data_IF_762198208030
#
_entry.id   IF_762198208030
#
_cell.length_a   1.000
_cell.length_b   1.000
_cell.length_c   1.000
_cell.angle_alpha   90.00
_cell.angle_beta   90.00
_cell.angle_gamma   90.00
#
_symmetry.space_group_name_H-M   'P 1'
#
loop_
_entity.id
_entity.type
_entity.pdbx_description
1 polymer ?
#
# COMPACT_ATOMS: atom_id res chain seq x y z
N UNK A 1 -35.52 23.26 -1.85
CA UNK A 1 -34.60 23.20 -1.77
C UNK A 1 -33.88 22.75 -0.17
N UNK A 2 -33.37 21.55 0.51
CA UNK A 2 -33.72 22.01 1.73
C UNK A 2 -32.00 21.78 2.02
N UNK A 3 -31.55 22.43 3.03
CA UNK A 3 -30.64 22.89 3.21
C UNK A 3 -29.79 22.24 4.60
N UNK A 4 -28.85 21.27 3.81
CA UNK A 4 -27.46 20.30 4.94
C UNK A 4 -26.57 20.87 5.89
N UNK A 5 -26.79 20.87 6.58
CA UNK A 5 -25.39 21.40 7.76
C UNK A 5 -24.21 20.36 7.76
N UNK A 6 -23.40 20.60 7.35
CA UNK A 6 -22.09 19.34 7.17
C UNK A 6 -21.09 20.21 8.74
N UNK A 7 -20.99 19.03 9.20
CA UNK A 7 -20.24 19.39 10.88
C UNK A 7 -18.43 18.73 10.76
N UNK A 8 -17.40 19.26 11.02
CA UNK A 8 -16.02 18.59 10.57
C UNK A 8 -15.93 17.86 11.97
N UNK A 9 -15.88 16.91 12.65
CA UNK A 9 -15.30 16.36 13.86
C UNK A 9 -13.81 15.55 13.97
N UNK A 10 -13.07 16.16 14.90
CA UNK A 10 -11.41 15.51 14.68
C UNK A 10 -11.83 14.28 15.28
N UNK A 11 -10.68 13.56 14.30
CA UNK A 11 -10.11 11.62 14.48
C UNK A 11 -8.88 12.06 14.66
N UNK A 12 -8.87 11.00 15.47
CA UNK A 12 -7.07 10.28 15.93
C UNK A 12 -7.70 9.18 15.24
N UNK A 13 -6.07 8.79 14.38
CA UNK A 13 -5.56 8.10 13.80
C UNK A 13 -4.29 7.29 14.24
N UNK A 14 -4.47 5.97 14.97
CA UNK A 14 -3.58 5.49 15.24
C UNK A 14 -3.13 4.26 14.44
N UNK A 15 -2.23 3.45 14.39
CA UNK A 15 -1.49 2.78 13.52
C UNK A 15 -2.58 1.34 14.51
N UNK A 16 -2.78 0.13 13.80
CA UNK A 16 -3.33 -1.06 15.00
C UNK A 16 -1.76 -1.62 14.84
N UNK A 17 -1.63 -1.95 16.31
CA UNK A 17 -0.39 -2.36 16.70
C UNK A 17 -0.50 -4.06 16.79
N UNK A 18 -1.77 -4.43 16.56
CA UNK A 18 -2.17 -5.88 16.88
C UNK A 18 -2.14 -6.31 15.38
N UNK A 19 -2.02 -6.05 13.98
CA UNK A 19 -2.40 -6.45 12.28
C UNK A 19 -1.01 -6.33 11.84
N UNK A 20 -0.03 -7.21 12.01
CA UNK A 20 0.78 -7.56 10.72
C UNK A 20 0.69 -6.09 9.34
N UNK A 21 1.62 -5.74 9.21
CA UNK A 21 1.35 -4.83 7.55
C UNK A 21 2.11 -5.90 6.78
N UNK A 22 1.83 -5.56 5.17
CA UNK A 22 1.83 -6.15 4.61
C UNK A 22 3.06 -5.64 3.37
N UNK A 23 3.36 -6.60 2.35
CA UNK A 23 4.31 -6.04 1.28
C UNK A 23 4.31 -6.74 0.16
N UNK A 24 4.04 -5.74 -0.93
CA UNK A 24 4.21 -6.26 -2.28
C UNK A 24 4.92 -5.46 -3.01
N UNK A 25 5.34 -5.76 -4.23
CA UNK A 25 5.71 -5.33 -5.89
C UNK A 25 5.04 -5.49 -7.13
N UNK A 26 5.18 -4.32 -7.80
CA UNK A 26 4.31 -4.53 -9.02
C UNK A 26 5.21 -4.08 -10.35
N UNK A 27 6.20 -4.69 -10.94
CA UNK A 27 6.43 -4.43 -12.06
C UNK A 27 5.97 -3.14 -12.55
N UNK A 28 6.31 -1.90 -13.08
CA UNK A 28 6.04 -1.06 -13.68
C UNK A 28 7.07 -0.68 -14.58
N UNK A 29 7.91 -1.78 -15.15
CA UNK A 29 8.66 -1.36 -16.26
C UNK A 29 7.83 -1.53 -17.45
N UNK A 30 8.53 -1.08 -19.07
CA UNK A 30 7.63 -1.45 -19.96
C UNK A 30 8.08 -0.06 -20.66
N UNK A 31 7.51 0.13 -22.09
CA UNK A 31 7.93 1.47 -22.64
C UNK A 31 6.48 1.59 -23.45
N UNK A 32 5.46 0.79 -23.75
CA UNK A 32 4.33 1.29 -24.36
C UNK A 32 3.64 0.79 -23.10
N UNK A 33 3.58 -0.78 -22.27
CA UNK A 33 2.77 -1.11 -21.12
C UNK A 33 3.56 -1.27 -20.38
N UNK A 34 2.95 -1.12 -18.98
CA UNK A 34 3.71 -1.64 -17.81
C UNK A 34 3.66 -3.41 -17.86
N UNK A 35 5.04 -4.08 -17.59
CA UNK A 35 4.96 -5.16 -17.36
C UNK A 35 3.71 -6.04 -16.50
N UNK A 36 3.21 -5.39 -15.31
CA UNK A 36 2.66 -5.65 -14.40
C UNK A 36 2.50 -7.27 -13.63
N UNK A 37 3.81 -7.41 -14.00
CA UNK A 37 4.14 -8.59 -13.22
C UNK A 37 4.23 -8.34 -11.31
N UNK A 38 3.26 -9.24 -10.51
CA UNK A 38 3.47 -8.83 -9.15
C UNK A 38 4.21 -9.76 -8.41
N UNK A 39 4.94 -9.62 -7.07
CA UNK A 39 5.43 -10.16 -6.36
C UNK A 39 4.14 -11.28 -5.23
N UNK A 40 3.20 -10.77 -5.43
CA UNK A 40 2.29 -11.13 -4.62
C UNK A 40 2.48 -10.30 -3.33
N UNK A 41 1.59 -10.70 -2.16
CA UNK A 41 1.54 -9.96 -0.55
C UNK A 41 2.10 -10.59 0.12
N UNK A 42 3.47 -10.12 1.02
CA UNK A 42 4.21 -10.81 2.01
C UNK A 42 4.12 -10.85 3.34
N UNK A 43 4.10 -10.41 4.65
CA UNK A 43 4.01 -10.52 5.63
C UNK A 43 5.88 -10.03 6.12
N UNK A 44 6.65 -10.04 5.41
CA UNK A 44 8.21 -9.46 5.01
C UNK A 44 8.80 -8.66 3.95
N UNK A 45 9.71 -7.67 3.80
CA UNK A 45 10.09 -6.65 2.64
C UNK A 45 11.27 -7.77 2.09
N UNK A 46 11.94 -9.04 2.51
CA UNK A 46 12.60 -9.77 2.28
C UNK A 46 12.51 -10.35 1.04
N UNK A 47 11.36 -11.32 0.81
CA UNK A 47 10.57 -11.72 -0.47
C UNK A 47 10.06 -10.82 -1.62
N UNK A 48 9.44 -9.64 -1.19
CA UNK A 48 9.67 -8.76 -2.57
C UNK A 48 10.74 -8.12 -2.76
N UNK A 49 12.09 -8.19 -2.34
CA UNK A 49 12.74 -7.72 -2.20
C UNK A 49 13.78 -8.89 -3.63
N UNK A 50 13.93 -10.47 -3.01
CA UNK A 50 14.43 -11.51 -3.94
C UNK A 50 13.29 -11.13 -4.87
N UNK A 51 11.98 -11.04 -5.34
CA UNK A 51 11.14 -11.40 -6.27
C UNK A 51 11.75 -10.37 -7.57
N UNK A 52 12.05 -8.97 -6.67
CA UNK A 52 12.71 -7.74 -7.38
C UNK A 52 13.36 -8.15 -8.45
N UNK A 53 14.96 -8.91 -7.90
CA UNK A 53 16.71 -9.29 -8.06
C UNK A 53 15.99 -10.52 -9.06
N UNK A 54 15.18 -11.26 -8.78
CA UNK A 54 15.40 -12.54 -9.60
C UNK A 54 14.22 -12.23 -10.96
N UNK A 55 13.03 -10.77 -10.68
CA UNK A 55 12.16 -10.30 -11.98
C UNK A 55 13.52 -9.28 -12.63
N UNK A 56 14.25 -8.70 -12.04
CA UNK A 56 15.20 -7.75 -12.75
C UNK A 56 16.39 -8.32 -13.25
N UNK A 57 16.83 -9.65 -13.31
CA UNK A 57 17.71 -10.65 -13.90
C UNK A 57 17.03 -11.09 -15.11
N UNK A 58 15.70 -11.47 -15.10
CA UNK A 58 15.51 -12.03 -15.93
C UNK A 58 14.58 -11.29 -17.15
N UNK A 59 14.45 -10.37 -16.74
CA UNK A 59 13.50 -9.35 -17.83
C UNK A 59 14.06 -8.43 -18.40
N UNK A 60 15.27 -7.72 -17.27
CA UNK A 60 16.13 -6.38 -17.20
C UNK A 60 15.13 -5.19 -17.19
N UNK A 61 13.98 -5.27 -16.54
CA UNK A 61 13.26 -4.30 -15.88
C UNK A 61 13.65 -3.76 -15.02
N UNK A 62 13.87 -2.45 -14.50
CA UNK A 62 14.64 -1.68 -13.29
C UNK A 62 13.38 -1.21 -12.97
N UNK A 63 12.23 -0.67 -13.57
CA UNK A 63 11.26 0.17 -12.54
C UNK A 63 10.35 -0.65 -11.78
N UNK A 64 9.77 -0.53 -10.38
CA UNK A 64 8.97 -1.12 -9.58
C UNK A 64 7.82 -0.29 -8.91
N UNK A 65 6.82 -0.79 -8.67
CA UNK A 65 6.28 0.13 -7.47
C UNK A 65 5.94 -0.50 -6.32
N UNK A 66 6.18 0.00 -5.18
CA UNK A 66 5.97 -0.50 -3.77
C UNK A 66 4.98 -0.23 -3.31
N UNK A 67 4.18 -1.56 -2.85
CA UNK A 67 2.79 -1.48 -1.32
C UNK A 67 3.43 -1.73 -0.04
N UNK A 68 3.41 -0.94 0.58
CA UNK A 68 3.20 -1.14 2.14
C UNK A 68 2.03 -0.66 2.59
N UNK A 69 1.27 -1.92 2.92
CA UNK A 69 0.27 -1.19 3.70
C UNK A 69 0.00 -2.10 5.06
N UNK A 70 -0.53 -1.16 6.09
CA UNK A 70 -0.80 -1.62 7.18
C UNK A 70 -2.25 -1.06 7.69
N UNK A 71 -2.74 -1.65 8.96
CA UNK A 71 -4.51 -1.31 9.32
C UNK A 71 -3.78 0.47 10.45
N UNK A 72 -5.10 0.75 10.60
CA UNK A 72 -5.02 1.80 10.88
C UNK A 72 -6.08 2.06 12.14
N UNK A 73 -6.56 2.49 13.45
CA UNK A 73 -7.79 2.38 14.29
C UNK A 73 -8.07 4.14 14.01
N UNK A 74 -9.43 4.13 14.06
CA UNK A 74 -9.69 5.78 13.97
C UNK A 74 -10.76 5.80 15.04
N UNK A 75 -10.63 6.69 15.89
CA UNK A 75 -10.91 6.89 17.37
C UNK A 75 -11.80 8.43 17.13
N UNK A 76 -13.11 8.69 16.68
CA UNK A 76 -13.35 9.97 16.86
C UNK A 76 -13.89 10.86 18.03
N UNK A 77 -13.59 12.13 18.15
CA UNK A 77 -12.80 12.53 18.81
C UNK A 77 -14.72 13.02 19.92
N UNK A 78 -14.93 13.46 20.59
CA UNK A 78 -16.53 13.84 21.76
C UNK A 78 -17.16 14.91 20.54
N UNK A 79 -18.57 14.91 20.33
CA UNK A 79 -19.32 15.32 19.22
C UNK A 79 -18.76 16.83 20.58
N UNK A 80 -18.60 18.16 19.82
CA UNK A 80 -19.03 19.07 20.64
C UNK A 80 -20.47 19.98 19.88
#
# INVERSE_FOLDING_TARGET
MTRAVYRFRNCTMSRDETAAPTYEATCVAGEDTDCGAVSGEHLDPTPVEKWIAEHTRDTTHTRYRRTFSDYTDVQPDQWL
#
